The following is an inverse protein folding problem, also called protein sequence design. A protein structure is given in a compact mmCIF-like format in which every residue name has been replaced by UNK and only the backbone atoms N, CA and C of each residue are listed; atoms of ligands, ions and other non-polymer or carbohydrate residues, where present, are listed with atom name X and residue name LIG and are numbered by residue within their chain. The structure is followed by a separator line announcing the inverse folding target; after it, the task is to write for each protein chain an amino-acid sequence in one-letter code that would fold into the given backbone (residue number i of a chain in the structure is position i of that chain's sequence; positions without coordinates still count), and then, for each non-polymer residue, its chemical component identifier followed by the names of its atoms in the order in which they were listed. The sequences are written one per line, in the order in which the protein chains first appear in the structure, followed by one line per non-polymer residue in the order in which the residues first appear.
data_IF_066214516028
#
_entry.id   IF_066214516028
#
_cell.length_a   1.000
_cell.length_b   1.000
_cell.length_c   1.000
_cell.angle_alpha   90.00
_cell.angle_beta   90.00
_cell.angle_gamma   90.00
#
_symmetry.space_group_name_H-M   'P 1'
#
loop_
_entity.id
_entity.type
_entity.pdbx_description
1 polymer ?
#
# COMPACT_ATOMS: atom_id res chain seq x y z
N UNK A 1 23.12 -0.65 -3.71
CA UNK A 1 22.52 0.44 -2.47
C UNK A 1 21.95 1.71 -3.31
N UNK A 2 22.65 1.88 -4.67
CA UNK A 2 21.91 2.70 -5.34
C UNK A 2 20.37 3.09 -5.78
N UNK A 3 20.07 2.37 -5.79
CA UNK A 3 18.54 1.90 -6.48
C UNK A 3 17.53 1.71 -4.95
N UNK A 4 17.85 1.46 -3.66
CA UNK A 4 17.39 1.55 -2.86
C UNK A 4 17.04 2.82 -2.14
N UNK A 5 17.96 3.49 -1.90
CA UNK A 5 18.23 4.86 -1.04
C UNK A 5 16.53 5.91 -1.97
N UNK A 6 16.91 6.13 -3.36
CA UNK A 6 16.00 6.67 -4.05
C UNK A 6 14.59 6.28 -3.81
N UNK A 7 14.46 4.93 -4.08
CA UNK A 7 12.93 4.26 -3.90
C UNK A 7 12.55 4.20 -2.14
N UNK A 8 13.78 4.38 -1.11
CA UNK A 8 12.98 4.82 0.44
C UNK A 8 12.43 6.51 0.23
N UNK A 9 13.10 7.28 -0.24
CA UNK A 9 13.04 8.54 -0.21
C UNK A 9 11.46 8.80 -0.95
N UNK A 10 11.78 7.97 -2.23
CA UNK A 10 10.37 8.70 -2.76
C UNK A 10 9.01 8.25 -2.17
N UNK A 11 9.23 6.57 -1.22
CA UNK A 11 7.96 6.01 -0.48
C UNK A 11 7.68 6.82 0.45
N UNK A 12 8.49 7.35 0.91
CA UNK A 12 8.22 8.15 2.05
C UNK A 12 7.52 9.93 2.06
N UNK A 13 8.10 10.75 0.95
CA UNK A 13 7.15 11.93 0.41
C UNK A 13 6.22 11.31 -0.18
N UNK A 14 5.81 10.45 -1.21
CA UNK A 14 4.72 10.14 -1.57
C UNK A 14 3.72 9.65 -0.32
N UNK A 15 4.16 9.09 1.04
CA UNK A 15 3.08 8.69 1.97
C UNK A 15 2.68 9.98 3.01
N UNK A 16 4.26 11.05 2.68
CA UNK A 16 3.72 12.41 3.32
C UNK A 16 2.87 13.02 2.29
N UNK A 17 2.68 13.10 1.53
CA UNK A 17 1.86 13.52 0.08
C UNK A 17 0.25 12.92 0.30
N UNK A 18 0.36 11.52 0.00
CA UNK A 18 -0.88 11.38 0.58
C UNK A 18 -1.62 10.94 1.58
N UNK A 19 -0.79 11.21 2.83
CA UNK A 19 -1.72 10.78 3.93
C UNK A 19 -2.83 11.71 4.15
N UNK A 20 -3.62 12.98 4.02
CA UNK A 20 -4.73 13.15 4.21
C UNK A 20 -5.44 12.46 3.13
N UNK A 21 -5.45 12.35 2.01
CA UNK A 21 -5.81 11.21 1.66
C UNK A 21 -6.50 9.89 1.81
N UNK A 22 -5.50 9.11 2.28
CA UNK A 22 -6.04 7.90 3.24
C UNK A 22 -6.57 7.92 4.17
N UNK A 23 -6.06 9.08 4.58
CA UNK A 23 -7.27 9.93 6.23
C UNK A 23 -8.47 10.07 6.13
N UNK A 24 -9.05 10.72 4.76
CA UNK A 24 -10.39 10.78 4.74
C UNK A 24 -11.35 9.55 3.49
N UNK A 25 -10.18 8.56 3.12
CA UNK A 25 -10.84 7.16 2.71
C UNK A 25 -10.78 6.44 4.00
N UNK A 26 -10.22 6.20 4.48
CA UNK A 26 -10.72 5.14 5.67
C UNK A 26 -11.69 5.22 6.27
N UNK A 27 -12.06 6.74 6.75
CA UNK A 27 -12.78 7.11 7.51
C UNK A 27 -13.85 7.27 6.93
N UNK A 28 -14.67 7.71 5.37
CA UNK A 28 -15.08 7.73 4.59
C UNK A 28 -15.67 5.95 4.26
N UNK A 29 -14.83 5.19 4.68
CA UNK A 29 -14.61 3.71 4.07
C UNK A 29 -15.28 2.79 5.42
N UNK A 30 -14.85 3.55 6.35
CA UNK A 30 -15.77 3.17 7.89
C UNK A 30 -17.04 3.72 8.45
N UNK A 31 -17.27 4.83 7.78
CA UNK A 31 -18.38 5.69 7.58
C UNK A 31 -18.27 6.52 9.08
N UNK A 32 -17.09 6.66 9.19
CA UNK A 32 -16.68 8.00 9.82
C UNK A 32 -16.95 8.99 9.97
N UNK A 33 -17.48 10.04 10.88
CA UNK A 33 -17.30 11.99 10.62
C UNK A 33 -16.28 12.02 9.98
N UNK A 34 -15.57 13.01 9.31
CA UNK A 34 -14.49 13.52 8.40
C UNK A 34 -14.40 15.04 9.12
N UNK A 35 -12.84 15.03 10.10
CA UNK A 35 -12.33 16.18 10.28
C UNK A 35 -11.68 16.95 9.16
N UNK A 36 -11.28 17.77 8.67
CA UNK A 36 -10.53 18.68 8.27
C UNK A 36 -9.37 19.33 8.79
N UNK A 37 -9.22 19.20 9.91
CA UNK A 37 -8.20 19.69 10.34
C UNK A 37 -6.81 19.40 9.82
N UNK A 38 -5.54 19.67 10.05
CA UNK A 38 -4.73 19.12 9.66
C UNK A 38 -3.92 18.16 10.61
N UNK A 39 -3.93 18.63 12.28
CA UNK A 39 -3.48 17.48 12.68
C UNK A 39 -4.24 16.41 12.66
N UNK A 40 -5.49 16.30 12.27
CA UNK A 40 -5.98 15.02 12.24
C UNK A 40 -5.88 14.84 10.88
N UNK A 41 -5.53 14.80 9.46
CA UNK A 41 -5.40 14.47 8.24
C UNK A 41 -3.97 13.56 8.23
N UNK A 42 -3.05 14.24 9.33
CA UNK A 42 -1.89 13.48 8.93
C UNK A 42 -1.54 12.53 10.88
N UNK A 43 -2.85 12.10 11.02
CA UNK A 43 -2.47 11.03 12.41
C UNK A 43 -1.82 9.46 11.77
N UNK A 44 -1.31 8.98 12.62
CA UNK A 44 -0.95 7.84 12.40
C UNK A 44 0.13 7.48 10.98
N UNK A 45 0.75 9.01 11.11
CA UNK A 45 2.21 8.94 9.53
C UNK A 45 2.82 8.44 10.22
N UNK A 46 3.43 8.53 11.90
CA UNK A 46 4.52 7.80 12.14
C UNK A 46 4.43 6.13 11.57
N UNK A 47 3.72 5.44 11.92
CA UNK A 47 3.68 4.30 11.61
C UNK A 47 3.63 4.17 10.48
N UNK A 48 3.55 4.81 9.53
CA UNK A 48 3.80 4.30 8.24
C UNK A 48 5.22 5.03 7.60
N UNK A 49 5.89 6.06 8.36
CA UNK A 49 7.36 5.84 7.96
C UNK A 49 8.21 4.79 8.87
N UNK A 50 7.86 3.96 10.07
CA UNK A 50 7.91 3.31 10.16
C UNK A 50 8.01 1.58 9.38
N UNK A 51 6.68 1.11 8.86
CA UNK A 51 6.28 0.19 8.84
C UNK A 51 6.78 0.38 7.00
N UNK A 52 6.44 0.72 6.68
CA UNK A 52 6.78 0.72 4.81
C UNK A 52 8.72 0.26 5.01
N UNK A 53 9.58 1.14 5.52
CA UNK A 53 11.03 0.56 5.83
C UNK A 53 10.95 -1.16 6.20
N UNK A 54 10.13 -1.37 7.15
CA UNK A 54 10.31 -2.99 7.71
C UNK A 54 9.70 -3.60 6.94
N UNK A 55 9.01 -3.68 6.27
CA UNK A 55 8.11 -4.23 5.30
C UNK A 55 9.17 -4.86 3.89
N UNK A 56 9.57 -3.68 3.30
CA UNK A 56 10.76 -3.70 2.61
C UNK A 56 11.84 -4.41 2.94
N UNK A 57 12.41 -4.36 4.19
CA UNK A 57 13.95 -4.75 4.48
C UNK A 57 13.27 -6.84 4.99
N UNK A 58 11.99 -6.62 5.17
CA UNK A 58 11.61 -8.40 5.07
C UNK A 58 11.44 -9.18 3.58
N UNK A 59 10.68 -8.10 2.69
CA UNK A 59 10.32 -8.39 1.59
C UNK A 59 11.38 -8.98 0.79
N UNK A 60 12.32 -8.31 0.78
CA UNK A 60 13.38 -7.93 -0.75
C UNK A 60 14.31 -9.48 0.26
N UNK A 61 14.57 -9.58 1.02
CA UNK A 61 16.06 -10.67 1.55
C UNK A 61 14.90 -11.79 1.26
N UNK A 62 13.82 -11.86 1.68
CA UNK A 62 13.06 -13.26 1.26
C UNK A 62 13.15 -13.73 0.03
N UNK A 63 12.30 -12.16 -0.65
CA UNK A 63 11.80 -12.78 -2.34
C UNK A 63 13.54 -13.26 -2.33
N UNK A 64 14.70 -12.86 -2.63
CA UNK A 64 15.56 -12.94 -3.15
C UNK A 64 15.98 -14.97 -3.12
N UNK A 65 15.97 -15.10 -1.86
CA UNK A 65 16.13 -16.37 -1.22
C UNK A 65 14.90 -17.59 -1.66
N UNK A 66 13.85 -17.34 -1.75
CA UNK A 66 12.66 -18.16 -2.28
C UNK A 66 13.07 -18.45 -3.81
N UNK A 67 13.39 -16.88 -4.38
CA UNK A 67 13.57 -17.06 -5.90
C UNK A 67 14.04 -18.05 -6.33
N UNK A 68 14.94 -18.75 -5.85
CA UNK A 68 16.07 -19.32 -5.75
C UNK A 68 15.62 -21.06 -6.21
N UNK A 69 14.42 -21.04 -5.47
CA UNK A 69 14.27 -22.50 -5.24
C UNK A 69 12.08 -22.82 -5.65
N UNK A 70 11.82 -21.46 -5.64
CA UNK A 70 10.07 -21.28 -6.09
C UNK A 70 10.48 -20.81 -6.99
N UNK A 71 9.04 -20.57 -8.07
CA UNK A 71 8.61 -20.12 -9.15
C UNK A 71 8.43 -18.60 -8.74
N UNK A 72 8.64 -17.41 -9.38
CA UNK A 72 8.60 -15.85 -9.46
C UNK A 72 7.38 -15.88 -8.60
N UNK A 73 6.39 -15.84 -8.65
CA UNK A 73 4.78 -15.67 -8.14
C UNK A 73 4.48 -16.23 -7.21
N UNK A 74 4.90 -17.56 -6.41
CA UNK A 74 5.10 -18.13 -5.65
C UNK A 74 6.15 -17.50 -4.50
N UNK A 75 7.23 -16.96 -4.90
CA UNK A 75 8.55 -16.30 -4.33
C UNK A 75 7.88 -14.98 -3.83
N UNK A 76 7.35 -14.36 -4.44
CA UNK A 76 6.54 -12.89 -4.36
C UNK A 76 5.62 -13.04 -3.17
N UNK A 77 4.41 -13.53 -3.44
CA UNK A 77 3.42 -14.38 -2.38
C UNK A 77 3.97 -14.65 -0.72
N UNK A 78 4.98 -15.33 -0.84
CA UNK A 78 5.17 -15.51 0.17
C UNK A 78 6.24 -15.09 0.67
N UNK A 79 6.86 -13.88 0.63
CA UNK A 79 7.77 -12.82 0.96
C UNK A 79 6.62 -11.74 1.28
N UNK A 80 6.06 -11.40 0.07
CA UNK A 80 4.93 -10.33 0.78
C UNK A 80 3.91 -11.33 2.15
N UNK A 81 3.65 -12.17 2.11
CA UNK A 81 2.61 -12.30 3.53
C UNK A 81 3.73 -12.56 4.49
N UNK A 82 4.67 -12.80 4.50
CA UNK A 82 6.05 -13.28 5.62
C UNK A 82 6.46 -11.95 6.10
N UNK A 83 6.01 -10.57 5.13
CA UNK A 83 6.39 -9.31 5.65
C UNK A 83 4.91 -8.45 6.05
N UNK A 84 3.88 -8.73 5.85
CA UNK A 84 3.04 -8.07 6.33
C UNK A 84 2.18 -8.80 7.50
N UNK A 85 3.00 -10.39 7.66
CA UNK A 85 2.69 -10.85 9.52
C UNK A 85 3.51 -10.20 10.13
N UNK A 86 4.57 -9.48 9.88
CA UNK A 86 5.22 -8.55 10.88
C UNK A 86 4.64 -6.99 11.19
N UNK A 87 4.76 -6.50 9.55
CA UNK A 87 4.19 -5.11 9.79
C UNK A 87 2.70 -5.06 10.39
N UNK A 88 1.76 -6.37 10.23
CA UNK A 88 0.40 -5.76 10.28
C UNK A 88 -0.10 -4.76 11.65
N UNK A 89 0.92 -5.22 12.67
CA UNK A 89 0.58 -4.41 14.02
C UNK A 89 1.02 -2.59 13.78
N UNK A 90 1.83 -2.48 13.02
CA UNK A 90 2.18 -1.02 12.71
C UNK A 90 0.97 -0.50 11.98
N UNK A 91 0.61 -1.37 10.75
CA UNK A 91 -1.11 -0.84 10.08
C UNK A 91 -2.44 -0.50 10.89
N UNK A 92 -2.42 -1.28 11.97
CA UNK A 92 -3.59 -1.85 12.75
C UNK A 92 -3.13 -0.56 13.67
N UNK A 93 -2.22 -0.10 14.73
CA UNK A 93 -1.97 1.38 14.99
C UNK A 93 -2.34 2.44 14.49
N UNK A 94 -1.56 2.32 13.13
CA UNK A 94 -1.74 3.72 12.17
C UNK A 94 -3.59 4.24 11.65
N UNK A 95 -4.28 2.68 11.53
CA UNK A 95 -5.71 3.05 11.31
C UNK A 95 -6.59 3.48 12.69
N UNK A 96 -6.09 2.74 13.80
CA UNK A 96 -6.96 3.33 15.40
C UNK A 96 -6.43 5.15 15.27
N UNK A 97 -5.20 5.19 14.78
CA UNK A 97 -5.19 7.03 14.85
C UNK A 97 -5.55 7.62 13.98
N UNK A 98 -5.59 7.02 12.53
CA UNK A 98 -6.24 7.60 11.87
C UNK A 98 -8.32 8.10 12.10
N UNK A 99 -8.73 6.79 12.87
CA UNK A 99 -10.19 6.55 13.36
C UNK A 99 -10.29 7.02 14.88
N UNK A 100 -9.14 7.60 15.25
CA UNK A 100 -9.52 8.20 16.69
C UNK A 100 -10.27 7.26 17.94
N UNK A 101 -9.94 6.08 17.40
CA UNK A 101 -9.90 4.87 18.46
C UNK A 101 -9.38 4.33 19.17
N UNK A 102 -9.77 4.05 20.46
CA UNK A 102 -8.82 4.00 21.49
C UNK A 102 -8.01 2.29 21.04
N UNK A 103 -6.40 2.51 21.15
CA UNK A 103 -5.49 1.47 21.24
C UNK A 103 -5.95 0.51 21.81
N UNK A 104 -6.62 -0.87 21.77
CA UNK A 104 -5.92 -2.21 22.34
C UNK A 104 -4.98 -3.20 22.31
N UNK A 105 -4.14 -3.16 22.71
CA UNK A 105 -2.34 -3.29 22.97
C UNK A 105 -2.27 -5.01 22.57
N UNK A 106 -3.85 -6.00 22.99
CA UNK A 106 -3.86 -6.75 22.85
C UNK A 106 -2.92 -7.71 21.72
N UNK A 107 -2.58 -8.65 21.70
CA UNK A 107 -1.56 -9.42 20.77
C UNK A 107 -2.83 -9.79 20.02
N UNK A 108 -4.04 -10.64 19.95
CA UNK A 108 -5.03 -10.40 18.67
C UNK A 108 -5.39 -9.33 18.73
N UNK A 109 -5.58 -8.09 19.05
CA UNK A 109 -6.36 -6.94 18.61
C UNK A 109 -5.02 -6.51 17.46
N UNK A 110 -4.13 -6.75 17.30
CA UNK A 110 -3.07 -6.05 17.17
C UNK A 110 -2.95 -7.04 15.42
N UNK A 111 -3.45 -8.06 15.03
CA UNK A 111 -3.33 -8.77 14.48
C UNK A 111 -4.73 -9.36 13.25
N UNK A 112 -5.81 -8.27 13.86
CA UNK A 112 -7.08 -8.19 13.56
C UNK A 112 -6.58 -7.65 11.93
N UNK A 113 -7.57 -8.22 11.21
CA UNK A 113 -7.41 -8.15 9.36
C UNK A 113 -5.88 -8.88 8.98
N UNK A 114 -5.60 -9.86 9.43
CA UNK A 114 -4.10 -10.49 8.90
C UNK A 114 -4.79 -11.19 7.69
N UNK A 115 -5.76 -12.01 7.78
CA UNK A 115 -6.51 -13.07 6.93
C UNK A 115 -6.43 -12.18 5.53
N UNK A 116 -7.58 -11.35 5.75
CA UNK A 116 -7.84 -10.42 4.59
C UNK A 116 -6.38 -9.58 3.86
N UNK A 117 -5.41 -9.64 4.50
CA UNK A 117 -4.54 -8.78 4.24
C UNK A 117 -3.62 -9.86 3.02
N UNK A 118 -3.51 -11.31 3.81
CA UNK A 118 -3.26 -12.33 2.89
C UNK A 118 -3.50 -12.56 1.63
N UNK A 119 -4.96 -12.63 1.62
CA UNK A 119 -6.03 -12.55 0.26
C UNK A 119 -6.02 -11.16 -0.73
N UNK A 120 -6.30 -10.22 0.13
CA UNK A 120 -5.49 -8.83 -0.82
C UNK A 120 -4.03 -9.34 -1.43
N UNK A 121 -3.31 -9.76 -0.83
CA UNK A 121 -1.68 -9.70 -1.59
C UNK A 121 -1.82 -10.73 -3.21
N UNK A 122 -2.86 -11.69 -2.80
CA UNK A 122 -3.10 -12.82 -4.10
C UNK A 122 -3.22 -11.23 -5.29
N UNK A 123 -3.93 -10.00 -5.31
CA UNK A 123 -3.45 -9.07 -5.90
C UNK A 123 -2.39 -8.87 -7.22
N UNK A 124 -1.36 -9.31 -6.38
CA UNK A 124 0.04 -9.67 -7.00
C UNK A 124 -0.28 -10.67 -8.25
N UNK A 125 -1.18 -11.47 -8.22
CA UNK A 125 -0.91 -12.30 -9.17
C UNK A 125 -1.80 -12.07 -10.55
N UNK A 126 -2.90 -10.81 -10.38
CA UNK A 126 -3.26 -10.49 -11.41
C UNK A 126 -2.39 -9.10 -11.70
N UNK A 127 -1.89 -8.24 -11.49
CA UNK A 127 -1.07 -7.13 -11.58
C UNK A 127 0.09 -7.90 -11.94
N UNK A 128 0.98 -8.30 -12.06
CA UNK A 128 1.87 -8.79 -12.76
C UNK A 128 1.67 -9.16 -14.38
N UNK A 129 0.70 -10.42 -14.60
CA UNK A 129 0.43 -10.43 -15.99
C UNK A 129 0.08 -9.14 -16.70
N UNK A 130 -0.84 -8.53 -16.09
CA UNK A 130 -1.29 -7.19 -16.69
C UNK A 130 -0.38 -6.72 -16.65
N UNK A 131 0.83 -5.81 -15.74
CA UNK A 131 1.87 -5.34 -16.25
C UNK A 131 2.86 -5.23 -17.22
N UNK A 132 2.78 -6.97 -17.26
CA UNK A 132 3.69 -7.56 -18.38
C UNK A 132 3.01 -7.37 -19.84
N UNK A 133 2.13 -7.68 -20.43
CA UNK A 133 1.24 -7.43 -21.15
C UNK A 133 1.39 -6.04 -21.95
N UNK A 134 0.53 -5.48 -20.61
CA UNK A 134 0.90 -3.79 -21.13
C UNK A 134 2.00 -3.36 -21.76
N UNK A 135 3.15 -3.85 -21.13
CA UNK A 135 4.69 -3.18 -20.92
C UNK A 135 5.12 -3.68 -22.30
N UNK A 136 4.59 -5.17 -22.84
CA UNK A 136 5.00 -5.46 -23.87
C UNK A 136 4.34 -4.68 -25.12
N UNK A 137 3.47 -3.99 -25.21
CA UNK A 137 3.12 -3.69 -26.56
C UNK A 137 3.26 -1.69 -26.39
N UNK A 138 3.89 -1.60 -25.57
CA UNK A 138 4.45 -0.28 -25.49
C UNK A 138 5.97 -0.09 -25.28
N UNK A 139 6.51 0.96 -26.20
CA UNK A 139 7.87 1.35 -25.67
C UNK A 139 8.80 1.42 -24.55
N UNK A 140 9.51 0.69 -24.44
CA UNK A 140 10.51 0.98 -23.24
C UNK A 140 11.06 2.24 -22.65
N UNK A 141 10.09 2.88 -22.30
CA UNK A 141 10.76 4.16 -21.75
C UNK A 141 10.40 4.38 -20.21
N UNK A 142 10.64 4.87 -19.43
CA UNK A 142 10.47 4.87 -18.03
C UNK A 142 9.23 5.19 -17.83
N UNK A 143 9.06 6.32 -18.40
CA UNK A 143 7.37 6.71 -18.26
C UNK A 143 5.89 5.56 -18.17
N UNK A 144 6.51 5.16 -19.31
CA UNK A 144 5.68 4.24 -19.79
C UNK A 144 5.31 3.42 -18.76
N UNK A 145 6.15 2.63 -18.43
CA UNK A 145 6.57 1.67 -17.35
C UNK A 145 6.32 1.95 -15.90
N UNK A 146 5.88 3.19 -15.77
CA UNK A 146 5.36 3.69 -14.62
C UNK A 146 4.12 4.17 -14.89
N UNK A 147 3.72 4.06 -16.28
CA UNK A 147 1.65 3.99 -16.51
C UNK A 147 1.04 2.81 -16.39
N UNK A 148 1.95 1.87 -17.04
CA UNK A 148 1.71 0.64 -16.82
C UNK A 148 1.80 -0.01 -15.58
N UNK A 149 2.58 0.15 -14.85
CA UNK A 149 2.66 -0.13 -13.26
C UNK A 149 1.69 0.70 -12.40
N UNK A 150 1.04 1.81 -12.96
CA UNK A 150 -0.27 2.60 -12.34
C UNK A 150 -1.20 2.18 -12.37
N UNK A 151 -1.91 1.70 -13.86
CA UNK A 151 -3.06 1.19 -13.90
C UNK A 151 -2.96 -0.24 -13.94
N UNK A 152 -2.08 -1.62 -14.03
CA UNK A 152 -2.38 -2.87 -13.61
C UNK A 152 -2.44 -3.11 -12.13
N UNK A 153 -1.79 -1.78 -11.31
CA UNK A 153 -2.09 -1.77 -9.87
C UNK A 153 -3.50 -1.45 -9.29
N UNK A 154 -4.23 -0.42 -9.93
CA UNK A 154 -5.61 -0.03 -9.59
C UNK A 154 -6.71 -0.50 -10.38
N UNK A 155 -5.98 -1.76 -11.26
CA UNK A 155 -7.07 -2.51 -12.18
C UNK A 155 -6.68 -3.15 -10.51
N UNK A 156 -6.00 -3.75 -10.51
CA UNK A 156 -5.93 -5.36 -9.54
C UNK A 156 -6.23 -4.54 -7.84
N UNK A 157 -5.94 -3.75 -7.51
CA UNK A 157 -6.92 -2.91 -6.15
C UNK A 157 -8.42 -2.98 -6.33
N UNK A 158 -9.45 -2.34 -7.51
CA UNK A 158 -10.51 -2.47 -8.17
C UNK A 158 -10.99 -3.78 -7.12
N UNK A 159 -11.07 -4.69 -8.34
CA UNK A 159 -10.81 -6.37 -8.05
C UNK A 159 -11.09 -6.44 -7.02
N UNK A 160 -10.03 -6.34 -5.85
CA UNK A 160 -9.57 -6.85 -4.49
C UNK A 160 -10.51 -5.95 -3.25
N UNK A 161 -10.50 -4.87 -3.87
CA UNK A 161 -11.13 -3.44 -3.13
C UNK A 161 -12.38 -4.27 -1.46
N UNK A 162 -13.25 -5.20 -2.00
CA UNK A 162 -14.12 -5.37 -1.07
C UNK A 162 -13.62 -5.86 0.09
N UNK A 163 -12.21 -6.76 -0.42
CA UNK A 163 -11.55 -7.59 1.03
C UNK A 163 -10.83 -6.49 1.45
N UNK A 164 -10.67 -5.26 0.81
CA UNK A 164 -9.90 -3.80 1.40
C UNK A 164 -10.99 -3.15 2.25
N UNK A 165 -12.20 -3.85 2.28
CA UNK A 165 -12.95 -2.98 3.34
C UNK A 165 -13.10 -3.58 4.33
N UNK A 166 -13.29 -5.04 3.98
CA UNK A 166 -13.28 -6.02 5.19
C UNK A 166 -12.24 -5.87 5.93
N UNK A 167 -11.00 -5.91 5.76
CA UNK A 167 -9.91 -5.82 6.67
C UNK A 167 -10.43 -4.21 7.31
N UNK A 168 -10.46 -3.10 6.56
CA UNK A 168 -10.35 -2.02 6.96
C UNK A 168 -11.35 -2.40 8.79
N UNK A 169 -12.91 -2.58 8.14
CA UNK A 169 -13.25 -2.75 9.23
C UNK A 169 -13.39 -3.40 10.32
N UNK A 170 -12.82 -5.18 10.38
CA UNK A 170 -11.81 -5.52 11.08
C UNK A 170 -11.44 -5.69 11.92
N UNK A 171 -10.11 -3.92 11.41
CA UNK A 171 -9.14 -3.51 12.28
C UNK A 171 -9.63 -2.32 13.06
N UNK A 172 -11.00 -2.23 12.51
CA UNK A 172 -11.94 -1.06 13.83
C UNK A 172 -12.84 -1.64 14.13
N UNK A 173 -12.39 -3.01 14.84
CA UNK A 173 -14.01 -3.79 15.40
C UNK A 173 -14.98 -3.69 14.89
N UNK A 174 -15.98 -3.05 13.45
CA UNK A 174 -16.92 -2.93 13.27
C UNK A 174 -17.46 -4.34 12.90
N UNK A 175 -18.74 -5.01 12.79
CA UNK A 175 -19.06 -5.97 12.16
C UNK A 175 -18.81 -5.56 10.45
N UNK A 176 -18.50 -7.13 10.24
CA UNK A 176 -18.12 -6.56 8.75
C UNK A 176 -19.34 -7.21 7.26
N UNK A 177 -20.57 -6.90 8.29
CA UNK A 177 -21.46 -7.60 7.20
C UNK A 177 -22.27 -6.50 6.67
N UNK A 178 -22.40 -6.70 5.55
CA UNK A 178 -23.02 -5.28 4.48
C UNK A 178 -24.27 -6.35 4.31
N UNK A 179 -25.69 -6.00 4.21
CA UNK A 179 -26.58 -6.27 3.08
C UNK A 179 -26.35 -5.56 1.36
N UNK A 180 -25.81 -4.59 1.31
CA UNK A 180 -25.77 -3.78 0.10
C UNK A 180 -24.04 -4.05 -0.33
N UNK A 181 -23.86 -4.81 -1.64
CA UNK A 181 -22.71 -5.00 -2.08
C UNK A 181 -22.07 -3.54 -2.73
N UNK A 182 -22.89 -2.54 -2.74
CA UNK A 182 -22.27 -0.97 -2.76
C UNK A 182 -22.17 -0.82 -1.67
N UNK A 183 -21.77 -1.19 -0.84
CA UNK A 183 -21.20 -0.44 0.47
C UNK A 183 -20.03 -1.46 0.90
N UNK A 184 -19.08 -2.07 0.00
CA UNK A 184 -17.72 -2.97 -0.29
C UNK A 184 -17.19 -2.07 -0.94
N UNK A 185 -17.83 -1.05 -1.64
CA UNK A 185 -16.95 -0.38 -2.85
C UNK A 185 -17.06 1.19 -1.93
N UNK A 186 -17.06 1.39 -1.03
CA UNK A 186 -17.76 2.88 -0.40
C UNK A 186 -15.53 3.07 -0.29
N UNK A 187 -15.75 4.51 -1.05
CA UNK A 187 -14.50 4.74 -0.89
C UNK A 187 -13.51 4.57 -1.65
N UNK A 188 -13.82 3.80 -2.97
CA UNK A 188 -12.97 3.33 -4.12
C UNK A 188 -12.64 4.58 -4.50
N UNK A 189 -13.43 5.30 -5.06
CA UNK A 189 -13.25 7.26 -5.84
C UNK A 189 -11.84 7.71 -5.35
N UNK A 190 -12.31 7.65 -3.58
CA UNK A 190 -10.73 8.42 -2.64
C UNK A 190 -9.80 7.85 -3.47
N UNK A 191 -9.63 6.34 -3.44
CA UNK A 191 -8.64 5.42 -3.45
C UNK A 191 -7.75 5.52 -5.05
N UNK A 192 -8.57 5.50 -5.83
CA UNK A 192 -8.39 6.20 -7.48
C UNK A 192 -7.88 7.51 -7.37
N UNK A 193 -8.34 8.38 -6.82
CA UNK A 193 -8.39 9.73 -6.64
C UNK A 193 -6.98 9.89 -5.96
N UNK A 194 -6.45 9.22 -4.61
CA UNK A 194 -5.08 9.33 -4.21
C UNK A 194 -4.39 8.67 -4.70
N UNK A 195 -4.54 7.31 -5.74
CA UNK A 195 -3.51 6.67 -6.76
C UNK A 195 -2.70 7.89 -7.96
N UNK A 196 -3.24 8.48 -8.44
CA UNK A 196 -2.33 9.25 -9.17
C UNK A 196 -1.58 10.58 -8.15
N UNK A 197 -1.42 11.23 -7.35
CA UNK A 197 -0.56 12.25 -6.79
C UNK A 197 0.50 11.27 -5.84
N UNK A 198 0.32 9.57 -5.55
CA UNK A 198 0.75 8.98 -5.14
C UNK A 198 2.26 8.18 -6.33
N UNK A 199 1.66 7.85 -7.47
CA UNK A 199 2.17 7.43 -8.36
C UNK A 199 3.09 8.40 -9.20
N UNK A 200 2.67 9.93 -8.96
CA UNK A 200 3.15 11.02 -9.40
C UNK A 200 4.41 11.49 -8.46
N UNK A 201 4.29 11.49 -7.17
CA UNK A 201 5.39 11.87 -6.29
C UNK A 201 6.16 10.30 -6.08
N UNK A 202 5.85 9.70 -6.34
CA UNK A 202 6.99 8.36 -6.22
C UNK A 202 8.16 8.68 -7.58
N UNK A 203 7.27 8.99 -8.58
CA UNK A 203 8.14 9.27 -9.92
C UNK A 203 8.83 10.19 -9.48
N UNK A 204 8.44 11.47 -9.61
CA UNK A 204 9.28 12.91 -9.62
C UNK A 204 10.13 12.81 -8.38
N UNK A 205 9.86 11.83 -7.37
CA UNK A 205 11.24 12.03 -6.11
C UNK A 205 12.29 11.16 -6.63
N UNK A 206 11.72 9.51 -7.30
CA UNK A 206 12.55 8.86 -7.70
C UNK A 206 13.79 9.15 -8.55
N UNK A 207 13.02 9.93 -9.37
CA UNK A 207 14.08 10.89 -10.90
C UNK A 207 14.96 11.39 -10.01
N UNK A 208 14.32 12.40 -9.17
CA UNK A 208 15.08 13.85 -9.09
C UNK A 208 16.31 13.06 -7.84
N UNK A 209 16.27 12.14 -7.08
CA UNK A 209 17.11 11.68 -6.39
C UNK A 209 17.93 10.56 -6.69
N UNK A 210 17.30 10.05 -7.98
CA UNK A 210 18.43 9.13 -8.95
C UNK A 210 19.95 10.39 -9.88
N UNK A 211 19.05 11.46 -10.60
CA UNK A 211 20.02 12.14 -11.00
C UNK A 211 21.18 12.87 -10.01
N UNK A 212 20.52 13.21 -8.99
CA UNK A 212 21.10 13.91 -7.92
C UNK A 212 22.14 13.03 -7.53
N UNK A 213 22.42 11.67 -7.56
CA UNK A 213 22.90 10.78 -7.07
C UNK A 213 23.99 10.50 -8.57
N UNK A 214 23.41 10.36 -9.58
CA UNK A 214 24.60 10.34 -10.87
C UNK A 214 25.62 11.41 -10.64
N UNK A 215 25.08 13.18 -10.94
CA UNK A 215 25.36 13.93 -10.85
C UNK A 215 26.69 14.30 -9.82
N UNK A 216 26.80 13.88 -8.43
CA UNK A 216 27.33 13.85 -7.70
C UNK A 216 28.61 12.72 -7.17
N UNK A 217 28.47 11.31 -7.95
CA UNK A 217 29.20 10.61 -8.17
C UNK A 217 30.35 10.29 -8.95
N UNK A 218 29.75 11.02 -10.54
CA UNK A 218 30.54 11.33 -11.44
C UNK A 218 31.28 12.99 -11.38
#
# INVERSE_FOLDING_TARGET
MEEILPGLGAGIVSTLICNPLDTIRINYQLGNEIKYTTNYLYRGLGYSVIGIPVFWSIYFPMYKRLKEDFSVPVSAYVSCCTASTFTTPFWVLRQAKQTDKKINYSIKSLYNGLLPTYLINLSFTIQMPLYEYMKSNVENNTFNVFICTAVSKTVATCIFYPLDTIRARLRDRQICIYSNMTNYYRGMSIYILRSLPYHVSVFCTYEYIKNYFIKNLV
#
